data_IF_167729422186
#
_entry.id   IF_167729422186
#
_cell.length_a   1.000
_cell.length_b   1.000
_cell.length_c   1.000
_cell.angle_alpha   90.00
_cell.angle_beta   90.00
_cell.angle_gamma   90.00
#
_symmetry.space_group_name_H-M   'P 1'
#
loop_
_entity.id
_entity.type
_entity.pdbx_description
1 polymer ?
#
# COMPACT_ATOMS: atom_id res chain seq x y z
N UNK A 1 19.20 -42.89 20.22
CA UNK A 1 19.17 -43.09 18.81
C UNK A 1 18.61 -41.55 18.44
N UNK A 2 20.00 -41.12 18.13
CA UNK A 2 19.56 -39.72 18.06
C UNK A 2 19.05 -38.98 15.97
N UNK A 3 17.69 -38.80 16.14
CA UNK A 3 17.20 -38.59 15.08
C UNK A 3 17.72 -36.95 15.16
N UNK A 4 18.50 -36.97 13.70
CA UNK A 4 19.26 -35.91 12.93
C UNK A 4 17.73 -35.16 12.36
N UNK A 5 17.79 -34.07 12.45
CA UNK A 5 17.22 -32.72 11.99
C UNK A 5 17.63 -33.34 10.13
N UNK A 6 16.28 -32.72 9.51
CA UNK A 6 17.09 -32.79 8.08
C UNK A 6 17.60 -31.37 7.89
N UNK A 7 18.95 -31.42 7.07
CA UNK A 7 19.44 -30.07 6.87
C UNK A 7 18.15 -28.86 5.99
N UNK A 8 18.49 -27.75 6.76
CA UNK A 8 17.70 -26.91 6.42
C UNK A 8 17.24 -26.83 4.74
N UNK A 9 16.57 -26.81 4.11
CA UNK A 9 16.81 -26.84 2.28
C UNK A 9 17.17 -25.33 1.92
N UNK A 10 18.49 -25.23 1.61
CA UNK A 10 18.87 -23.96 1.17
C UNK A 10 17.70 -23.25 0.18
N UNK A 11 17.42 -22.20 0.20
CA UNK A 11 16.34 -21.71 -0.59
C UNK A 11 17.18 -21.04 -1.46
N UNK A 12 16.66 -21.15 -2.47
CA UNK A 12 17.17 -20.25 -3.89
C UNK A 12 16.98 -18.75 -3.49
N UNK A 13 18.14 -17.71 -3.62
CA UNK A 13 17.72 -16.39 -3.42
C UNK A 13 16.43 -15.92 -4.60
N UNK A 14 15.88 -14.88 -4.87
CA UNK A 14 15.01 -14.53 -5.87
C UNK A 14 15.89 -13.87 -7.10
N UNK A 15 15.87 -15.00 -8.01
CA UNK A 15 16.78 -14.98 -9.45
C UNK A 15 16.55 -14.08 -10.29
N UNK A 16 17.32 -12.87 -9.78
CA UNK A 16 17.58 -11.97 -11.00
C UNK A 16 18.32 -10.51 -10.44
N UNK A 17 19.11 -9.86 -11.53
CA UNK A 17 20.19 -9.09 -10.96
C UNK A 17 19.74 -7.80 -10.20
N UNK A 18 20.18 -6.96 -9.56
CA UNK A 18 19.63 -5.75 -8.65
C UNK A 18 20.09 -4.46 -10.02
N UNK A 19 19.14 -3.30 -10.39
CA UNK A 19 19.29 -2.82 -11.14
C UNK A 19 19.09 -1.28 -9.98
N UNK A 20 19.99 -0.61 -9.62
CA UNK A 20 19.79 0.63 -9.13
C UNK A 20 19.48 2.06 -10.26
N UNK A 21 18.29 2.47 -10.35
CA UNK A 21 18.08 3.44 -11.09
C UNK A 21 17.53 4.82 -10.34
N UNK A 22 18.88 5.68 -10.96
CA UNK A 22 18.60 6.91 -10.35
C UNK A 22 18.24 8.47 -11.05
N UNK A 23 17.34 9.07 -10.58
CA UNK A 23 16.97 10.28 -11.29
C UNK A 23 17.20 10.71 -10.96
N UNK A 24 17.61 12.37 -11.67
CA UNK A 24 17.97 13.88 -11.20
C UNK A 24 17.42 14.88 -12.09
N UNK A 25 16.99 15.59 -11.34
CA UNK A 25 15.94 16.69 -12.42
C UNK A 25 16.82 18.28 -12.18
N UNK A 26 17.28 18.30 -13.33
CA UNK A 26 17.53 19.62 -13.80
C UNK A 26 16.78 20.59 -14.36
N UNK A 27 17.00 21.91 -14.69
CA UNK A 27 16.52 22.96 -15.09
C UNK A 27 15.53 22.59 -16.61
N UNK A 28 15.97 21.82 -17.33
CA UNK A 28 15.65 21.32 -18.90
C UNK A 28 16.01 20.04 -18.93
N UNK A 29 16.97 18.95 -18.14
CA UNK A 29 16.76 17.74 -18.48
C UNK A 29 16.56 16.92 -16.93
N UNK A 30 16.52 15.40 -17.27
CA UNK A 30 16.27 14.35 -16.67
C UNK A 30 17.71 13.76 -16.71
N UNK A 31 18.62 13.59 -15.67
CA UNK A 31 19.61 12.43 -15.74
C UNK A 31 19.21 11.31 -15.24
N UNK A 32 19.52 9.88 -15.48
CA UNK A 32 19.46 8.86 -15.60
C UNK A 32 20.45 8.23 -15.02
N UNK A 33 21.24 7.51 -13.70
CA UNK A 33 21.96 6.76 -13.53
C UNK A 33 21.50 5.04 -13.36
N UNK A 34 22.39 4.80 -14.32
CA UNK A 34 21.89 2.77 -14.31
C UNK A 34 23.65 2.45 -13.43
N UNK A 35 23.45 1.73 -12.01
CA UNK A 35 24.15 0.89 -11.40
C UNK A 35 23.76 -0.30 -11.36
N UNK A 36 24.33 -1.00 -11.61
CA UNK A 36 24.63 -2.42 -11.39
C UNK A 36 25.79 -3.42 -11.34
N UNK A 37 26.20 -4.66 -10.03
CA UNK A 37 27.28 -5.27 -10.51
C UNK A 37 28.04 -5.35 -10.91
N UNK A 38 27.79 -5.38 -12.65
CA UNK A 38 28.39 -5.81 -13.82
C UNK A 38 29.48 -4.54 -14.23
N UNK A 39 29.10 -3.55 -13.60
CA UNK A 39 29.76 -2.16 -14.16
C UNK A 39 30.39 -1.77 -13.13
N UNK A 40 32.30 -1.10 -13.32
CA UNK A 40 32.46 -0.91 -12.24
C UNK A 40 31.99 0.76 -12.34
N UNK A 41 31.54 1.45 -13.43
CA UNK A 41 31.09 2.93 -13.56
C UNK A 41 29.21 2.93 -14.13
N UNK A 42 28.75 4.13 -13.33
CA UNK A 42 27.67 4.40 -13.60
C UNK A 42 27.04 4.46 -15.15
N UNK A 43 26.20 3.76 -15.78
CA UNK A 43 25.68 4.59 -16.95
C UNK A 43 24.64 5.70 -16.73
N UNK A 44 24.93 6.65 -17.67
CA UNK A 44 24.12 7.42 -17.61
C UNK A 44 23.75 7.76 -19.09
N UNK A 45 22.55 8.34 -18.64
CA UNK A 45 21.35 8.71 -19.84
C UNK A 45 20.96 10.32 -19.58
N UNK A 46 21.34 11.30 -20.57
CA UNK A 46 20.26 12.78 -20.57
C UNK A 46 19.13 12.34 -21.34
N UNK A 47 17.88 13.28 -20.69
CA UNK A 47 16.97 13.38 -21.61
C UNK A 47 16.39 14.70 -21.97
N UNK A 48 16.21 15.58 -22.94
CA UNK A 48 15.37 16.91 -22.75
C UNK A 48 14.32 16.85 -21.63
N UNK A 49 13.58 17.17 -20.73
CA UNK A 49 12.88 17.41 -19.90
C UNK A 49 12.73 18.76 -19.36
N UNK A 50 11.26 19.44 -19.59
CA UNK A 50 10.87 20.68 -19.15
C UNK A 50 10.45 20.28 -17.80
N UNK A 51 11.26 20.91 -16.40
CA UNK A 51 10.71 20.02 -15.15
C UNK A 51 9.85 21.09 -14.47
N UNK A 52 9.42 22.47 -14.84
CA UNK A 52 8.44 22.81 -15.04
C UNK A 52 7.10 22.10 -15.39
N UNK A 53 6.75 22.07 -16.45
CA UNK A 53 6.10 20.97 -17.83
C UNK A 53 5.62 20.14 -16.50
N UNK A 54 6.70 18.86 -16.42
CA UNK A 54 6.45 17.76 -15.51
C UNK A 54 5.88 17.83 -14.00
N UNK A 55 6.56 19.31 -13.73
CA UNK A 55 6.05 19.16 -11.63
C UNK A 55 4.63 19.67 -11.85
N UNK A 56 4.15 20.73 -13.08
CA UNK A 56 2.57 20.78 -13.13
C UNK A 56 1.81 19.51 -13.51
N UNK A 57 2.58 18.81 -14.61
CA UNK A 57 1.92 17.22 -14.85
C UNK A 57 1.36 16.61 -13.68
N UNK A 58 2.56 15.88 -12.77
CA UNK A 58 2.39 15.84 -11.28
C UNK A 58 1.75 16.44 -10.03
N UNK A 59 0.98 17.59 -10.18
CA UNK A 59 0.11 18.10 -9.64
C UNK A 59 -0.87 17.52 -10.37
N UNK A 60 -0.94 17.68 -11.17
CA UNK A 60 -2.47 17.07 -11.87
C UNK A 60 -2.97 16.24 -11.53
N UNK A 61 -1.66 14.81 -12.00
CA UNK A 61 -1.87 13.63 -11.33
C UNK A 61 -2.67 13.65 -9.95
N UNK A 62 -1.67 14.07 -8.96
CA UNK A 62 -1.97 13.90 -7.32
C UNK A 62 -3.52 14.64 -7.61
N UNK A 63 -4.09 15.63 -7.63
CA UNK A 63 -5.04 16.15 -7.82
C UNK A 63 -6.34 15.28 -7.96
N UNK A 64 -5.90 14.68 -9.09
CA UNK A 64 -7.35 14.05 -9.89
C UNK A 64 -7.29 12.56 -9.59
N UNK A 65 -6.14 11.84 -8.39
CA UNK A 65 -6.54 10.65 -7.52
C UNK A 65 -7.15 11.21 -5.81
N UNK A 66 -6.86 11.87 -5.71
CA UNK A 66 -7.29 12.58 -4.34
C UNK A 66 -8.61 12.58 -4.28
N UNK A 67 -8.77 13.36 -5.69
CA UNK A 67 -10.35 13.21 -5.73
C UNK A 67 -11.52 12.31 -6.51
N UNK A 68 -10.63 10.95 -7.02
CA UNK A 68 -10.95 9.79 -7.97
C UNK A 68 -12.70 9.37 -7.47
N UNK A 69 -12.94 9.49 -5.93
CA UNK A 69 -13.89 8.86 -5.30
C UNK A 69 -15.35 9.83 -6.21
N UNK A 70 -15.32 10.89 -6.28
CA UNK A 70 -16.25 11.61 -6.97
C UNK A 70 -17.01 11.55 -8.39
N UNK A 71 -15.86 10.63 -9.28
CA UNK A 71 -16.28 10.38 -10.51
C UNK A 71 -15.41 9.75 -11.67
N UNK A 72 -15.87 8.50 -12.35
CA UNK A 72 -14.86 8.37 -13.26
C UNK A 72 -13.92 9.08 -14.23
N UNK A 73 -13.90 10.25 -14.51
CA UNK A 73 -13.75 10.60 -15.50
C UNK A 73 -12.36 11.30 -14.91
N UNK A 74 -11.89 11.45 -13.77
CA UNK A 74 -10.88 11.48 -12.97
C UNK A 74 -10.03 10.51 -12.97
N UNK A 75 -10.48 9.51 -12.79
CA UNK A 75 -9.28 8.17 -12.72
C UNK A 75 -9.02 7.97 -14.57
N UNK A 76 -9.97 8.61 -15.51
CA UNK A 76 -9.21 8.90 -16.71
C UNK A 76 -8.44 9.85 -17.39
N UNK A 77 -8.68 10.96 -16.63
CA UNK A 77 -7.41 11.99 -16.35
C UNK A 77 -6.38 11.26 -15.92
N UNK A 78 -5.98 10.64 -14.70
CA UNK A 78 -5.12 10.42 -14.02
C UNK A 78 -4.55 9.04 -15.13
N UNK A 79 -5.09 8.19 -15.94
CA UNK A 79 -4.92 6.89 -16.72
C UNK A 79 -4.07 7.66 -17.75
N UNK A 80 -4.89 9.39 -18.25
CA UNK A 80 -4.33 9.97 -19.22
C UNK A 80 -2.67 10.70 -18.82
N UNK A 81 -2.74 10.89 -17.65
CA UNK A 81 -1.50 11.64 -17.30
C UNK A 81 -0.73 10.59 -16.97
N UNK A 82 -1.17 9.54 -16.82
CA UNK A 82 0.47 8.48 -16.70
C UNK A 82 0.88 7.87 -17.53
N UNK A 83 0.53 8.12 -19.06
CA UNK A 83 0.35 7.36 -20.00
C UNK A 83 1.42 9.12 -21.21
N UNK A 84 1.66 10.04 -20.41
CA UNK A 84 1.88 11.20 -20.74
C UNK A 84 3.32 10.92 -21.16
N UNK A 85 3.67 11.71 -22.93
CA UNK A 85 5.12 10.95 -22.99
C UNK A 85 6.28 11.83 -22.37
N UNK A 86 6.19 12.68 -21.78
CA UNK A 86 7.25 12.98 -20.54
C UNK A 86 7.53 11.84 -19.57
N UNK A 87 6.18 11.18 -19.07
CA UNK A 87 6.64 10.18 -18.04
C UNK A 87 7.28 8.68 -19.07
N UNK A 88 6.91 8.32 -19.88
CA UNK A 88 6.76 7.57 -20.75
C UNK A 88 8.78 7.37 -20.97
N UNK A 89 9.30 8.82 -21.62
CA UNK A 89 10.14 8.93 -21.71
C UNK A 89 11.02 8.41 -20.58
N UNK A 90 10.73 8.81 -19.53
CA UNK A 90 11.62 8.50 -18.10
C UNK A 90 11.61 7.24 -18.11
N UNK A 91 10.64 6.61 -18.09
CA UNK A 91 10.67 5.07 -18.06
C UNK A 91 11.20 3.82 -19.19
N UNK A 92 11.27 4.88 -20.53
CA UNK A 92 11.90 4.13 -21.80
C UNK A 92 13.17 3.48 -21.60
N UNK A 93 13.76 4.35 -20.79
CA UNK A 93 15.67 3.76 -21.14
C UNK A 93 15.52 2.85 -19.97
N UNK A 94 14.97 2.88 -18.83
CA UNK A 94 14.89 2.01 -17.86
C UNK A 94 14.62 0.08 -18.74
N UNK A 95 13.58 0.10 -19.56
CA UNK A 95 13.19 -0.73 -20.13
C UNK A 95 13.59 -1.72 -20.67
N UNK A 96 15.06 -0.64 -21.62
CA UNK A 96 15.56 -0.89 -22.67
C UNK A 96 17.00 -1.71 -21.52
N UNK A 97 17.33 -1.99 -20.63
CA UNK A 97 18.48 -1.91 -20.18
C UNK A 97 18.19 -3.55 -18.86
N UNK A 98 16.87 -3.70 -18.70
CA UNK A 98 16.29 -4.44 -17.63
C UNK A 98 15.81 -6.18 -18.59
N UNK A 99 16.20 -7.03 -17.56
CA UNK A 99 15.82 -8.48 -17.99
C UNK A 99 14.84 -9.06 -17.20
N UNK A 100 13.72 -9.74 -17.93
CA UNK A 100 12.92 -10.12 -17.29
C UNK A 100 13.54 -10.93 -15.71
N UNK A 101 12.43 -10.98 -14.54
CA UNK A 101 13.26 -10.73 -13.27
C UNK A 101 14.18 -10.15 -12.48
N UNK A 102 14.87 -9.15 -13.33
CA UNK A 102 15.71 -7.74 -12.76
C UNK A 102 15.08 -7.49 -11.63
N UNK A 103 15.68 -6.79 -10.49
CA UNK A 103 15.24 -6.66 -9.09
C UNK A 103 15.32 -4.84 -9.89
N UNK A 104 14.50 -4.13 -9.60
CA UNK A 104 14.43 -2.97 -10.09
C UNK A 104 14.25 -1.91 -8.54
N UNK A 105 15.54 -1.16 -8.24
CA UNK A 105 15.98 -0.40 -6.97
C UNK A 105 15.20 1.44 -7.84
N UNK A 106 14.08 2.04 -7.41
CA UNK A 106 14.08 3.24 -8.06
C UNK A 106 14.42 4.85 -7.17
N UNK A 107 15.41 5.20 -7.28
CA UNK A 107 15.81 6.39 -6.82
C UNK A 107 15.23 7.87 -7.38
N UNK A 108 13.97 8.24 -7.60
CA UNK A 108 12.95 9.42 -7.47
C UNK A 108 13.54 10.41 -7.47
N UNK A 109 13.52 11.59 -7.87
CA UNK A 109 14.23 13.28 -7.45
C UNK A 109 12.77 13.95 -7.68
N UNK A 110 12.98 14.67 -6.96
CA UNK A 110 11.70 16.23 -6.85
C UNK A 110 10.64 14.89 -7.02
N UNK A 111 9.22 15.77 -7.93
CA UNK A 111 7.92 15.51 -8.10
C UNK A 111 8.17 13.83 -8.52
N UNK A 112 8.78 13.45 -9.37
CA UNK A 112 9.07 11.96 -9.51
C UNK A 112 8.84 11.20 -8.02
N UNK A 113 8.42 11.58 -6.99
CA UNK A 113 8.23 10.80 -5.61
C UNK A 113 7.26 10.41 -5.42
N UNK A 114 6.15 11.38 -6.17
CA UNK A 114 5.01 10.74 -6.44
C UNK A 114 4.26 10.29 -7.27
N UNK A 115 4.96 9.95 -8.61
CA UNK A 115 4.54 9.36 -9.90
C UNK A 115 5.47 7.87 -9.41
N UNK A 116 3.92 6.58 -9.65
CA UNK A 116 4.22 5.57 -9.91
C UNK A 116 5.34 5.11 -10.70
N UNK A 117 6.42 4.88 -11.14
CA UNK A 117 7.06 4.73 -12.33
C UNK A 117 6.86 3.44 -12.73
N UNK A 118 6.99 2.66 -11.58
CA UNK A 118 6.69 1.29 -12.00
C UNK A 118 5.40 0.49 -12.97
N UNK A 119 3.96 1.59 -12.42
CA UNK A 119 3.26 1.39 -13.47
C UNK A 119 2.99 2.48 -14.50
N UNK A 120 3.86 3.22 -15.36
CA UNK A 120 4.01 4.04 -16.40
C UNK A 120 3.93 3.02 -17.36
N UNK A 121 2.95 3.27 -18.18
CA UNK A 121 3.33 2.52 -19.61
C UNK A 121 4.09 2.86 -20.43
N UNK A 122 4.75 2.06 -21.08
CA UNK A 122 5.45 2.28 -22.28
C UNK A 122 5.23 1.13 -23.34
N UNK A 123 5.25 1.59 -24.53
CA UNK A 123 5.47 0.42 -25.63
C UNK A 123 4.35 -1.04 -25.28
N UNK A 124 2.95 -0.51 -24.46
CA UNK A 124 1.94 -1.40 -24.01
C UNK A 124 2.60 -2.40 -22.69
N UNK A 125 3.85 -1.76 -22.38
CA UNK A 125 4.52 -2.83 -20.74
C UNK A 125 4.64 -1.58 -19.95
N UNK A 126 4.67 -2.44 -18.29
CA UNK A 126 5.25 -1.68 -17.93
C UNK A 126 6.00 -2.17 -16.68
N UNK A 127 6.91 -1.74 -16.02
CA UNK A 127 7.96 -2.30 -15.00
C UNK A 127 7.42 -3.19 -14.27
N UNK A 128 6.68 -3.12 -13.60
CA UNK A 128 5.91 -3.84 -12.67
C UNK A 128 5.30 -5.43 -13.18
N UNK A 129 5.08 -4.90 -14.78
CA UNK A 129 4.57 -6.44 -15.03
C UNK A 129 5.69 -7.90 -15.29
N UNK A 130 6.83 -7.45 -15.41
CA UNK A 130 7.72 -8.36 -15.06
C UNK A 130 9.07 -8.46 -14.20
N UNK A 131 9.11 -7.31 -13.25
CA UNK A 131 10.03 -7.00 -12.25
C UNK A 131 9.84 -6.30 -11.05
N UNK A 132 10.21 -7.30 -9.81
CA UNK A 132 10.23 -6.51 -8.71
C UNK A 132 10.24 -5.38 -8.58
N UNK A 133 9.53 -4.32 -8.11
CA UNK A 133 10.14 -3.06 -8.18
C UNK A 133 10.10 -2.46 -6.37
N UNK A 134 11.52 -1.72 -6.19
CA UNK A 134 11.38 -1.07 -4.61
C UNK A 134 12.27 0.39 -5.03
N UNK A 135 11.26 1.28 -3.83
CA UNK A 135 12.09 2.48 -4.03
C UNK A 135 12.76 2.99 -2.96
N UNK A 136 13.86 3.93 -2.87
CA UNK A 136 14.56 4.58 -1.90
C UNK A 136 14.17 5.86 -2.53
N UNK A 137 14.87 7.03 -1.10
CA UNK A 137 14.36 8.12 -1.53
C UNK A 137 16.22 8.86 -1.65
N UNK A 138 17.15 8.23 -1.94
CA UNK A 138 18.61 7.95 -1.94
C UNK A 138 19.27 6.70 -1.69
N UNK A 139 20.25 6.86 -3.16
CA UNK A 139 21.30 5.70 -2.68
C UNK A 139 21.73 5.60 -1.35
N UNK A 140 22.32 6.64 -0.88
CA UNK A 140 22.97 6.79 0.73
C UNK A 140 22.09 5.81 1.34
N UNK A 141 20.91 6.33 1.58
CA UNK A 141 19.61 5.74 2.76
C UNK A 141 19.86 4.18 2.30
N UNK A 142 20.31 3.48 1.41
CA UNK A 142 20.22 2.04 1.30
C UNK A 142 21.00 1.24 2.00
N UNK A 143 22.28 1.80 2.41
CA UNK A 143 23.15 1.17 2.93
C UNK A 143 22.77 1.09 4.90
N UNK A 144 22.07 2.24 4.76
CA UNK A 144 21.43 2.15 6.49
C UNK A 144 20.08 0.58 6.77
N UNK A 145 19.44 1.12 5.24
CA UNK A 145 18.37 0.00 5.57
C UNK A 145 18.89 -1.26 5.41
N UNK A 146 19.90 -1.63 4.89
CA UNK A 146 20.78 -3.20 4.89
C UNK A 146 21.65 -3.57 6.15
N UNK A 147 22.13 -1.92 7.00
CA UNK A 147 22.37 -2.47 8.26
C UNK A 147 21.14 -2.35 9.81
N UNK A 148 20.35 -2.16 9.13
CA UNK A 148 19.38 -2.48 10.35
C UNK A 148 18.25 -3.70 9.86
N UNK A 149 18.47 -4.82 8.56
CA UNK A 149 18.18 -6.23 8.29
C UNK A 149 18.13 -6.41 9.92
N UNK A 150 17.12 -7.69 10.16
CA UNK A 150 17.66 -8.73 11.17
C UNK A 150 16.67 -9.76 10.85
N UNK A 151 17.26 -11.34 10.86
CA UNK A 151 16.45 -12.58 11.09
C UNK A 151 15.30 -12.94 9.76
N UNK A 152 14.47 -14.01 10.27
CA UNK A 152 13.20 -14.06 10.20
C UNK A 152 12.04 -13.49 10.40
N UNK A 153 11.05 -12.81 9.54
CA UNK A 153 9.77 -11.90 9.99
C UNK A 153 8.96 -12.82 10.95
N UNK A 154 8.90 -13.11 11.64
CA UNK A 154 8.47 -14.44 12.72
C UNK A 154 7.44 -13.79 13.85
N UNK A 155 7.60 -12.35 13.91
CA UNK A 155 6.29 -11.81 14.98
C UNK A 155 5.96 -10.77 14.67
N UNK A 156 4.91 -10.28 14.68
CA UNK A 156 3.59 -9.31 14.39
C UNK A 156 3.16 -8.34 15.55
N UNK A 157 3.28 -6.93 15.03
CA UNK A 157 2.35 -5.98 15.82
C UNK A 157 1.57 -5.02 15.11
N UNK A 158 0.30 -5.55 15.98
CA UNK A 158 -0.82 -5.12 15.00
C UNK A 158 -1.67 -4.01 15.42
N UNK A 159 -1.94 -2.65 14.50
CA UNK A 159 -2.39 -1.58 15.18
C UNK A 159 -3.96 -1.37 14.27
N UNK A 160 -5.14 -1.62 14.89
CA UNK A 160 -5.76 -1.99 14.07
C UNK A 160 -7.24 -1.05 14.77
N UNK A 161 -7.62 -0.45 13.84
CA UNK A 161 -9.40 0.35 14.11
C UNK A 161 -8.89 1.01 15.53
N UNK A 162 -8.37 2.23 16.04
CA UNK A 162 -8.25 2.96 17.24
C UNK A 162 -9.49 3.84 16.88
N UNK A 163 -10.10 4.12 18.08
CA UNK A 163 -11.19 4.92 18.28
C UNK A 163 -11.12 6.30 18.29
N UNK A 164 -11.98 7.39 17.62
CA UNK A 164 -12.08 8.90 17.14
C UNK A 164 -12.02 8.91 16.20
N UNK A 165 -11.95 8.21 14.75
CA UNK A 165 -12.02 7.80 13.43
C UNK A 165 -13.47 7.15 13.55
N UNK A 166 -13.79 7.07 12.12
CA UNK A 166 -14.51 6.23 11.17
C UNK A 166 -13.69 4.89 11.32
N UNK A 167 -15.05 3.94 12.11
CA UNK A 167 -13.71 2.56 11.73
C UNK A 167 -13.63 2.22 10.05
N UNK A 168 -12.62 1.10 10.29
CA UNK A 168 -12.09 1.35 8.53
C UNK A 168 -12.81 -0.15 8.24
N UNK A 169 -13.29 -0.54 7.19
CA UNK A 169 -14.60 -1.26 6.79
C UNK A 169 -13.32 -2.78 6.69
N UNK A 170 -12.40 -2.51 6.46
CA UNK A 170 -11.76 -4.07 6.52
C UNK A 170 -10.73 -4.18 7.44
N UNK A 171 -10.24 -3.15 8.72
CA UNK A 171 -9.29 -3.01 9.19
C UNK A 171 -8.87 -4.31 10.21
N UNK A 172 -10.05 -4.92 10.56
CA UNK A 172 -9.94 -6.16 11.26
C UNK A 172 -9.74 -7.88 10.00
N UNK A 173 -10.19 -7.07 8.80
CA UNK A 173 -9.67 -8.10 7.77
C UNK A 173 -7.98 -8.01 7.60
N UNK A 174 -7.47 -6.61 7.30
CA UNK A 174 -5.71 -6.69 7.51
C UNK A 174 -5.09 -7.26 9.07
N UNK A 175 -5.84 -7.05 10.19
CA UNK A 175 -5.41 -7.86 11.33
C UNK A 175 -5.43 -9.27 11.29
N UNK A 176 -6.74 -9.99 11.14
CA UNK A 176 -6.64 -11.38 10.89
C UNK A 176 -5.66 -11.84 9.53
N UNK A 177 -5.40 -11.32 8.62
CA UNK A 177 -4.28 -11.97 7.52
C UNK A 177 -2.85 -11.90 8.29
N UNK A 178 -2.46 -11.44 9.01
CA UNK A 178 -1.18 -11.49 9.84
C UNK A 178 -1.36 -12.37 11.13
N UNK A 179 -2.42 -12.67 12.14
CA UNK A 179 -2.68 -13.37 12.70
C UNK A 179 -2.36 -15.01 13.15
N UNK A 180 -2.97 -15.78 11.76
CA UNK A 180 -2.38 -16.70 11.29
C UNK A 180 -1.27 -17.54 10.36
N UNK A 181 -0.68 -16.33 10.34
CA UNK A 181 0.94 -16.40 9.91
C UNK A 181 2.18 -16.32 10.54
N UNK A 182 1.90 -15.46 11.25
CA UNK A 182 2.79 -14.47 12.44
C UNK A 182 2.46 -14.87 13.73
N UNK A 183 3.52 -14.88 14.75
CA UNK A 183 2.85 -15.01 16.02
C UNK A 183 2.96 -13.38 16.45
N UNK A 184 1.52 -13.04 16.28
CA UNK A 184 0.61 -11.50 16.46
C UNK A 184 0.24 -11.35 17.44
N UNK A 185 0.89 -10.14 17.98
CA UNK A 185 0.64 -9.50 18.95
C UNK A 185 -0.69 -8.18 18.04
N UNK A 186 -1.84 -7.91 18.84
CA UNK A 186 -2.85 -6.95 18.43
C UNK A 186 -3.38 -5.87 19.48
N UNK A 187 -3.05 -4.82 18.86
CA UNK A 187 -3.72 -3.37 19.48
C UNK A 187 -5.16 -2.83 18.79
N UNK A 188 -6.06 -3.21 19.30
CA UNK A 188 -7.10 -2.66 18.78
C UNK A 188 -8.17 -1.71 19.80
N UNK A 189 -8.72 -1.11 18.87
CA UNK A 189 -9.82 -0.54 19.84
C UNK A 189 -9.25 0.48 20.44
N UNK A 190 -10.03 0.97 21.98
CA UNK A 190 -8.97 2.06 22.79
C UNK A 190 -7.61 1.60 23.25
N UNK A 191 -7.18 0.26 23.11
CA UNK A 191 -5.76 -0.13 23.23
C UNK A 191 -5.70 0.40 21.86
N UNK A 192 -5.58 0.24 20.61
CA UNK A 192 -4.85 1.20 19.52
C UNK A 192 -4.12 2.34 20.23
N UNK A 193 -3.78 2.75 21.08
CA UNK A 193 -3.51 4.24 21.15
C UNK A 193 -2.17 4.67 21.17
N UNK A 194 -1.22 5.84 20.87
CA UNK A 194 -0.31 6.51 20.68
C UNK A 194 0.69 6.56 21.93
N UNK A 195 0.07 7.01 23.11
CA UNK A 195 0.74 6.23 24.30
C UNK A 195 1.00 4.99 24.60
N UNK A 196 0.33 3.60 24.15
CA UNK A 196 1.10 2.53 24.31
C UNK A 196 1.80 2.18 23.43
N UNK A 197 1.70 2.65 22.14
CA UNK A 197 2.64 2.30 20.77
C UNK A 197 3.83 2.93 21.29
N UNK A 198 3.89 4.29 21.61
CA UNK A 198 5.54 4.82 22.30
C UNK A 198 5.94 4.06 23.91
N UNK A 199 4.94 3.49 24.29
CA UNK A 199 6.00 2.56 25.32
C UNK A 199 6.31 1.31 24.83
N UNK A 200 5.59 0.84 23.65
CA UNK A 200 6.27 -0.54 23.27
C UNK A 200 7.23 -0.49 22.43
N UNK A 201 7.38 0.83 21.53
CA UNK A 201 8.22 0.82 20.83
C UNK A 201 9.53 2.31 20.85
N UNK A 202 8.82 3.16 21.81
CA UNK A 202 9.87 3.83 21.95
C UNK A 202 10.55 3.93 23.21
N UNK A 203 11.63 4.76 23.24
CA UNK A 203 12.73 4.51 24.29
C UNK A 203 14.31 4.97 23.67
N UNK A 204 15.26 5.58 24.70
CA UNK A 204 16.47 5.80 24.20
C UNK A 204 17.53 4.48 23.74
N UNK A 205 18.47 4.63 22.86
CA UNK A 205 18.85 3.95 22.33
C UNK A 205 20.18 3.37 23.76
N UNK A 206 20.70 2.11 23.68
CA UNK A 206 20.76 1.50 24.92
C UNK A 206 22.13 2.20 25.78
N UNK A 207 21.97 2.94 26.51
CA UNK A 207 22.92 3.61 27.06
C UNK A 207 21.86 4.33 28.68
N UNK A 208 21.40 3.26 29.52
CA UNK A 208 20.45 3.60 30.74
C UNK A 208 20.23 2.61 31.57
N UNK A 209 20.76 2.37 32.59
CA UNK A 209 20.51 1.17 33.23
C UNK A 209 19.57 0.42 34.10
N UNK A 210 17.86 0.68 33.34
CA UNK A 210 16.88 0.30 33.81
C UNK A 210 16.28 -0.54 32.81
N UNK A 211 16.39 -1.76 33.44
CA UNK A 211 15.81 -3.18 32.84
C UNK A 211 14.51 -3.59 32.70
N UNK A 212 13.60 -2.32 32.96
CA UNK A 212 12.55 -2.44 32.01
C UNK A 212 12.36 -3.39 31.00
N UNK A 213 11.74 -4.63 31.36
CA UNK A 213 11.90 -5.40 29.76
C UNK A 213 11.17 -4.75 28.60
N UNK A 214 12.24 -4.43 27.50
CA UNK A 214 11.65 -4.28 26.37
C UNK A 214 11.98 -4.99 25.76
N UNK A 215 10.73 -5.93 24.99
CA UNK A 215 10.22 -6.55 24.31
C UNK A 215 11.22 -6.22 22.67
N UNK A 216 12.11 -6.93 22.06
CA UNK A 216 12.51 -6.65 20.82
C UNK A 216 11.60 -6.61 20.07
N UNK A 217 11.80 -5.37 18.86
CA UNK A 217 10.69 -4.87 17.89
C UNK A 217 9.96 -6.10 17.38
N UNK A 218 9.17 -5.90 16.84
CA UNK A 218 8.42 -7.22 16.07
C UNK A 218 9.34 -7.01 14.66
N UNK A 219 9.01 -8.57 14.18
CA UNK A 219 9.31 -8.68 12.63
C UNK A 219 8.28 -7.93 11.73
N UNK A 220 7.42 -7.93 12.05
CA UNK A 220 6.45 -6.99 11.12
C UNK A 220 5.49 -5.29 11.74
N UNK A 221 5.43 -4.37 11.50
CA UNK A 221 4.76 -3.44 12.41
C UNK A 221 3.50 -2.99 11.42
N UNK A 222 2.68 -3.73 11.31
CA UNK A 222 1.21 -2.96 10.71
C UNK A 222 0.32 -2.69 11.30
N UNK A 223 -0.19 -1.03 10.77
CA UNK A 223 -0.55 0.08 11.43
C UNK A 223 -1.80 0.63 10.56
N UNK A 224 -3.04 0.04 10.51
CA UNK A 224 -4.14 0.45 10.47
C UNK A 224 -4.71 1.03 10.40
N UNK A 225 -4.73 2.64 10.26
CA UNK A 225 -5.34 3.68 10.72
C UNK A 225 -5.89 4.85 9.66
N UNK A 226 -6.47 5.81 10.42
CA UNK A 226 -6.07 7.18 9.53
C UNK A 226 -4.95 8.40 9.05
N UNK A 227 -4.70 8.47 8.01
CA UNK A 227 -3.57 9.35 7.92
C UNK A 227 -3.93 10.57 7.91
N UNK A 228 -3.02 11.56 8.29
CA UNK A 228 -3.37 12.80 8.36
C UNK A 228 -2.28 13.74 7.67
N UNK A 229 -2.07 14.48 6.93
CA UNK A 229 -0.57 15.17 6.25
C UNK A 229 -0.67 16.67 6.33
N UNK A 230 0.17 17.45 7.10
CA UNK A 230 0.32 18.29 7.49
C UNK A 230 1.03 19.18 6.61
N UNK A 231 0.82 19.91 5.27
CA UNK A 231 1.87 20.51 4.22
C UNK A 231 2.60 21.66 4.83
N UNK A 232 2.25 22.19 5.89
CA UNK A 232 2.64 23.34 6.35
C UNK A 232 3.79 22.83 7.89
N UNK A 233 3.45 21.77 8.42
CA UNK A 233 3.96 21.10 9.30
C UNK A 233 4.24 19.59 9.15
N UNK A 234 5.49 19.20 7.94
CA UNK A 234 5.20 18.02 7.70
C UNK A 234 6.04 17.20 8.88
N UNK A 235 6.19 17.25 9.87
CA UNK A 235 6.60 16.71 11.09
C UNK A 235 5.19 16.36 11.85
N UNK A 236 4.25 17.22 11.75
CA UNK A 236 2.81 16.96 12.58
C UNK A 236 1.91 15.96 11.81
N UNK A 237 2.64 15.27 10.68
CA UNK A 237 1.67 14.05 9.91
C UNK A 237 1.86 13.27 10.91
N UNK A 238 1.26 12.45 10.10
CA UNK A 238 0.94 11.10 10.75
C UNK A 238 -0.35 10.12 10.76
N UNK A 239 -0.77 9.26 11.64
CA UNK A 239 -1.34 8.30 11.85
C UNK A 239 -2.61 8.60 13.19
N UNK A 240 -3.53 8.88 12.85
CA UNK A 240 -4.63 8.91 14.00
C UNK A 240 -4.55 7.72 15.06
N UNK A 241 -4.50 7.92 16.22
CA UNK A 241 -4.61 6.98 17.06
C UNK A 241 -5.32 7.19 18.48
N UNK A 242 -6.36 6.32 19.22
CA UNK A 242 -7.41 6.53 20.09
C UNK A 242 -7.06 7.35 21.01
N UNK A 243 -5.58 7.87 21.63
CA UNK A 243 -5.52 9.33 22.15
C UNK A 243 -5.16 10.24 21.85
N UNK A 244 -4.63 10.23 20.35
CA UNK A 244 -4.13 11.22 19.22
C UNK A 244 -2.87 10.91 17.93
N UNK A 245 -2.38 11.67 17.58
CA UNK A 245 -1.98 11.73 16.33
C UNK A 245 -0.60 11.07 16.66
N UNK A 246 -0.13 10.21 16.23
CA UNK A 246 1.36 9.39 16.51
C UNK A 246 1.70 10.10 14.92
N UNK A 247 2.38 11.20 15.16
CA UNK A 247 3.54 11.97 14.37
C UNK A 247 4.71 12.05 13.61
N UNK A 248 5.26 12.28 12.73
CA UNK A 248 6.40 11.92 12.18
C UNK A 248 8.09 11.97 13.96
N UNK A 249 7.22 13.38 13.89
CA UNK A 249 8.03 13.38 15.13
C UNK A 249 8.32 12.68 16.84
N UNK A 250 6.95 11.68 15.85
CA UNK A 250 6.75 10.69 17.41
C UNK A 250 7.94 9.28 17.02
N UNK A 251 7.48 9.27 15.88
CA UNK A 251 7.91 8.04 14.62
C UNK A 251 9.84 7.81 14.60
N UNK A 252 10.41 9.18 14.87
CA UNK A 252 11.68 9.43 15.08
C UNK A 252 12.30 8.67 16.54
N UNK A 253 11.17 8.54 17.28
CA UNK A 253 11.39 8.13 18.67
C UNK A 253 11.87 6.84 18.78
N UNK A 254 11.18 6.24 17.55
CA UNK A 254 10.76 4.44 17.56
C UNK A 254 11.99 3.60 17.45
N UNK A 255 11.72 2.31 18.21
CA UNK A 255 12.70 1.37 17.75
C UNK A 255 12.34 0.36 16.50
N UNK A 256 12.64 0.35 15.49
CA UNK A 256 12.20 -0.16 14.60
C UNK A 256 13.39 -1.27 13.37
N UNK A 257 14.45 -1.00 14.39
CA UNK A 257 15.26 -2.15 13.60
C UNK A 257 15.29 -3.65 13.47
N UNK A 258 15.43 -4.02 12.26
CA UNK A 258 14.74 -5.36 11.44
C UNK A 258 12.75 -5.14 11.62
N UNK A 259 12.47 -4.71 11.68
CA UNK A 259 10.83 -4.43 11.80
C UNK A 259 10.79 -3.64 10.00
N UNK A 260 9.65 -4.46 9.25
CA UNK A 260 9.19 -4.31 8.33
C UNK A 260 7.77 -3.19 9.04
N UNK A 261 7.90 -2.34 8.49
CA UNK A 261 6.74 -1.12 8.83
C UNK A 261 5.54 -1.01 7.67
N UNK A 262 4.15 -1.29 8.01
CA UNK A 262 3.11 -1.44 6.84
C UNK A 262 2.41 -0.82 7.00
N UNK A 263 2.40 0.84 6.48
CA UNK A 263 1.42 1.51 7.02
C UNK A 263 -0.02 1.55 6.25
N UNK A 264 -0.98 1.00 6.53
CA UNK A 264 -2.22 1.01 5.35
C UNK A 264 -2.62 1.93 5.94
N UNK A 265 -2.61 3.73 5.96
CA UNK A 265 -3.06 4.70 6.65
C UNK A 265 -3.75 5.81 5.53
N UNK A 266 -3.34 5.56 3.87
CA UNK A 266 -4.14 6.36 3.06
C UNK A 266 -5.73 6.20 3.44
N UNK A 267 -6.85 6.08 4.04
CA UNK A 267 -8.18 5.63 3.68
C UNK A 267 -8.84 6.95 4.56
N UNK A 268 -10.11 7.36 3.29
CA UNK A 268 -10.75 8.75 3.59
C UNK A 268 -11.10 8.79 4.86
N UNK A 269 -10.92 10.25 5.64
CA UNK A 269 -11.52 10.66 6.44
C UNK A 269 -11.63 12.46 6.62
N UNK A 270 -10.28 12.79 6.70
CA UNK A 270 -10.20 14.47 7.85
C UNK A 270 -9.33 15.35 7.14
N UNK A 271 -8.01 15.00 6.29
CA UNK A 271 -7.23 16.19 5.75
C UNK A 271 -7.38 16.30 3.66
N UNK A 272 -7.84 17.52 3.93
CA UNK A 272 -8.29 18.29 2.53
C UNK A 272 -6.64 18.29 2.09
N UNK A 273 -5.38 17.54 2.49
CA UNK A 273 -4.16 17.99 2.49
C UNK A 273 -3.73 17.21 1.33
N UNK A 274 -2.92 17.50 0.39
CA UNK A 274 -2.41 16.96 -0.34
C UNK A 274 -0.47 16.39 0.19
N UNK A 275 -0.92 14.87 -0.34
CA UNK A 275 -0.04 14.41 0.70
C UNK A 275 1.71 14.21 -0.56
N UNK A 276 2.30 15.55 0.03
CA UNK A 276 3.52 16.19 -0.46
C UNK A 276 4.73 15.54 0.10
N UNK A 277 5.67 16.47 0.45
CA UNK A 277 6.95 15.66 1.25
C UNK A 277 7.03 15.67 2.29
N UNK A 278 5.93 15.66 3.21
CA UNK A 278 5.20 14.95 4.06
C UNK A 278 4.79 13.41 4.19
N UNK A 279 4.28 12.64 3.25
CA UNK A 279 4.73 11.14 3.10
C UNK A 279 6.48 10.85 2.81
N UNK A 280 7.40 11.85 2.25
CA UNK A 280 8.48 11.11 2.37
C UNK A 280 8.95 11.53 3.69
N UNK A 281 8.05 12.21 4.67
CA UNK A 281 8.76 12.76 6.01
C UNK A 281 8.45 11.64 6.33
N UNK A 282 7.48 11.04 7.07
CA UNK A 282 6.96 9.54 7.02
C UNK A 282 7.90 8.54 7.19
N UNK A 283 8.11 8.19 5.55
CA UNK A 283 9.25 7.42 5.65
C UNK A 283 10.29 7.49 5.76
N UNK A 284 11.13 8.66 6.22
CA UNK A 284 12.11 9.17 6.58
C UNK A 284 12.05 8.54 8.00
N UNK A 285 11.12 8.91 8.56
CA UNK A 285 11.26 9.48 10.29
C UNK A 285 10.99 7.70 10.82
N UNK A 286 10.52 6.61 9.60
CA UNK A 286 10.64 5.23 10.11
C UNK A 286 11.89 4.95 9.66
N UNK A 287 12.59 5.01 8.97
CA UNK A 287 13.66 4.80 8.63
C UNK A 287 14.52 4.93 8.87
N UNK A 288 14.91 6.63 9.93
CA UNK A 288 15.62 6.85 10.89
C UNK A 288 15.18 6.46 12.31
N UNK A 289 14.22 5.95 12.46
CA UNK A 289 14.26 4.52 13.26
C UNK A 289 14.55 3.53 13.44
N UNK A 290 15.15 3.01 12.60
CA UNK A 290 15.53 2.18 11.87
C UNK A 290 15.29 0.97 11.30
N UNK A 291 14.23 1.42 10.72
CA UNK A 291 13.23 0.47 10.09
C UNK A 291 14.13 -0.26 8.51
N UNK A 292 14.04 -1.27 8.27
CA UNK A 292 14.96 -1.56 7.03
C UNK A 292 13.62 -1.34 6.10
N UNK A 293 12.72 -1.72 6.08
CA UNK A 293 11.70 -1.24 4.88
C UNK A 293 10.44 -0.74 5.38
N UNK A 294 9.39 0.15 4.67
CA UNK A 294 8.24 0.60 4.81
C UNK A 294 7.68 0.41 3.33
N UNK A 295 6.18 -0.38 3.74
CA UNK A 295 5.50 -0.07 2.42
C UNK A 295 4.41 0.58 2.91
N UNK A 296 4.21 1.47 1.60
CA UNK A 296 3.18 3.04 1.87
C UNK A 296 2.48 2.62 1.02
N UNK A 297 1.30 3.87 1.23
CA UNK A 297 1.16 4.10 -0.31
C UNK A 297 0.63 5.53 -0.62
N UNK A 298 0.91 6.02 -2.06
CA UNK A 298 1.15 6.66 -2.28
C UNK A 298 0.10 8.05 -2.95
N UNK A 299 -1.24 7.09 -2.57
CA UNK A 299 -2.16 8.34 -2.93
C UNK A 299 -3.16 7.38 -1.88
N UNK A 300 -4.71 8.06 -1.62
CA UNK A 300 -5.67 7.53 -1.17
C UNK A 300 -6.57 6.48 -1.80
N UNK A 301 -6.42 4.94 -0.99
CA UNK A 301 -6.88 3.25 -1.69
C UNK A 301 -7.77 3.55 -1.54
N UNK A 302 -8.34 2.11 -2.56
CA UNK A 302 -10.17 1.58 -2.40
C UNK A 302 -9.34 0.33 -1.12
N UNK A 303 -10.40 0.68 -0.40
CA UNK A 303 -9.97 -0.35 1.24
C UNK A 303 -10.64 -1.89 0.89
N UNK A 304 -11.12 -2.42 -0.35
CA UNK A 304 -11.29 -3.85 -0.80
C UNK A 304 -10.03 -4.02 -1.12
N UNK A 305 -9.41 -3.46 -2.22
CA UNK A 305 -8.58 -4.03 -3.41
C UNK A 305 -7.26 -4.27 -1.93
N UNK A 306 -6.69 -2.80 -1.37
CA UNK A 306 -6.14 -2.86 -0.26
C UNK A 306 -6.18 -3.82 0.09
N UNK A 307 -7.28 -4.20 0.81
CA UNK A 307 -7.30 -5.84 1.99
C UNK A 307 -6.82 -7.12 1.04
N UNK A 308 -7.32 -7.40 0.06
CA UNK A 308 -6.71 -8.32 -0.73
C UNK A 308 -5.53 -8.41 -1.82
N UNK A 309 -4.53 -7.01 -1.69
CA UNK A 309 -3.03 -7.06 -1.66
C UNK A 309 -2.47 -7.04 -0.58
N UNK A 310 -2.91 -6.48 0.55
CA UNK A 310 -2.30 -7.20 1.86
C UNK A 310 -2.36 -8.44 2.15
N UNK A 311 -3.29 -8.83 2.03
CA UNK A 311 -3.48 -10.46 2.40
C UNK A 311 -2.77 -11.26 1.66
N UNK A 312 -2.55 -10.99 0.01
CA UNK A 312 -1.61 -11.87 -0.69
C UNK A 312 -0.31 -11.42 -0.09
N UNK A 313 0.27 -10.36 -0.09
CA UNK A 313 1.77 -9.54 0.31
C UNK A 313 2.01 -10.46 1.48
N UNK A 314 0.94 -10.76 2.69
CA UNK A 314 1.26 -11.44 4.34
C UNK A 314 1.55 -13.22 3.97
N UNK A 315 0.47 -13.60 2.90
CA UNK A 315 1.09 -14.65 2.40
C UNK A 315 2.20 -15.10 1.56
N UNK A 316 2.84 -14.06 1.04
CA UNK A 316 4.14 -14.59 0.31
C UNK A 316 5.63 -14.45 1.27
N UNK A 317 4.50 -13.22 1.98
CA UNK A 317 6.00 -13.39 3.30
C UNK A 317 6.05 -14.17 4.09
N UNK A 318 4.62 -15.09 4.62
CA UNK A 318 4.50 -16.03 5.57
C UNK A 318 5.28 -17.14 4.61
N UNK A 319 4.79 -17.59 3.10
CA UNK A 319 5.79 -18.41 2.77
C UNK A 319 7.29 -17.86 2.45
N UNK A 320 7.99 -17.10 2.83
CA UNK A 320 9.28 -16.72 3.08
C UNK A 320 9.80 -16.22 1.62
N UNK A 321 8.68 -15.53 1.01
CA UNK A 321 9.35 -14.57 -0.12
C UNK A 321 9.53 -13.33 0.63
N UNK A 322 11.01 -12.76 0.00
CA UNK A 322 11.41 -11.51 0.51
C UNK A 322 10.13 -10.66 0.18
N UNK A 323 10.01 -9.22 0.78
CA UNK A 323 8.96 -8.45 1.01
C UNK A 323 8.79 -8.05 -0.42
N UNK A 324 9.80 -7.61 -1.45
CA UNK A 324 9.80 -7.10 -2.51
C UNK A 324 8.72 -8.07 -3.82
N UNK A 325 9.20 -9.32 -3.64
CA UNK A 325 8.99 -10.13 -4.18
C UNK A 325 6.92 -10.83 -4.11
N UNK A 326 6.92 -10.65 -2.75
CA UNK A 326 5.31 -11.00 -2.34
C UNK A 326 4.76 -9.51 -2.59
N UNK A 327 5.41 -8.36 -2.72
CA UNK A 327 4.52 -7.41 -3.43
C UNK A 327 4.35 -7.49 -4.88
N UNK A 328 5.26 -7.69 -5.12
CA UNK A 328 5.22 -7.71 -6.81
C UNK A 328 4.25 -8.80 -7.35
N UNK A 329 4.26 -9.85 -6.48
CA UNK A 329 3.40 -11.10 -6.71
C UNK A 329 1.65 -10.41 -6.18
N UNK A 330 1.90 -10.23 -5.35
CA UNK A 330 0.46 -9.21 -4.93
C UNK A 330 0.03 -8.57 -5.62
N UNK A 331 0.54 -7.34 -6.57
CA UNK A 331 0.09 -6.61 -7.61
C UNK A 331 0.06 -7.45 -8.83
N UNK A 332 0.43 -8.13 -8.83
CA UNK A 332 -0.10 -8.94 -10.35
C UNK A 332 -1.30 -10.37 -9.69
N UNK A 333 -1.49 -10.72 -8.78
CA UNK A 333 -2.54 -11.13 -8.49
C UNK A 333 -3.75 -10.54 -8.34
N UNK A 334 -3.31 -9.24 -7.66
CA UNK A 334 -5.04 -8.37 -7.82
C UNK A 334 -5.27 -8.12 -9.12
N UNK A 335 -4.42 -7.47 -10.05
CA UNK A 335 -4.99 -7.28 -11.41
C UNK A 335 -5.65 -8.66 -12.24
N UNK A 336 -5.12 -10.13 -11.87
CA UNK A 336 -6.17 -10.59 -12.95
C UNK A 336 -7.17 -10.89 -11.92
N UNK A 337 -7.77 -10.45 -10.63
CA UNK A 337 -8.59 -10.79 -9.97
C UNK A 337 -10.13 -10.21 -10.71
N UNK A 338 -11.31 -11.10 -10.89
CA UNK A 338 -12.61 -11.41 -11.14
C UNK A 338 -13.41 -10.73 -10.27
N UNK A 339 -14.44 -9.90 -10.70
CA UNK A 339 -15.60 -10.40 -9.97
C UNK A 339 -16.15 -11.21 -9.08
N UNK A 340 -16.35 -12.07 -9.62
CA UNK A 340 -16.38 -13.63 -8.86
C UNK A 340 -15.24 -13.74 -7.97
N UNK A 341 -14.16 -14.03 -7.90
CA UNK A 341 -12.90 -13.82 -6.89
C UNK A 341 -13.06 -13.05 -5.99
N UNK A 342 -13.45 -11.47 -6.15
CA UNK A 342 -13.59 -10.57 -4.99
C UNK A 342 -15.00 -10.95 -4.41
N UNK A 343 -16.01 -11.30 -5.10
CA UNK A 343 -17.29 -11.12 -3.96
C UNK A 343 -16.89 -12.69 -3.58
N UNK A 344 -16.30 -13.83 -3.65
CA UNK A 344 -16.13 -14.59 -2.97
C UNK A 344 -15.03 -14.06 -1.53
N UNK A 345 -13.41 -13.48 -1.98
CA UNK A 345 -12.99 -12.50 -1.02
C UNK A 345 -14.25 -11.93 0.10
N UNK A 346 -15.32 -11.20 -0.52
CA UNK A 346 -15.87 -10.23 0.31
C UNK A 346 -16.71 -11.28 1.13
N UNK A 347 -17.81 -12.42 0.51
CA UNK A 347 -18.47 -13.27 1.25
C UNK A 347 -17.31 -13.91 2.92
N UNK A 348 -16.02 -14.33 2.44
CA UNK A 348 -15.62 -15.03 3.59
C UNK A 348 -15.00 -13.76 4.41
N UNK A 349 -14.88 -12.45 3.73
CA UNK A 349 -14.72 -11.30 5.34
C UNK A 349 -16.09 -11.11 6.22
N UNK A 350 -17.38 -11.18 5.17
CA UNK A 350 -18.63 -11.21 5.78
C UNK A 350 -18.67 -12.01 7.12
N UNK A 351 -18.64 -13.11 6.04
CA UNK A 351 -18.84 -14.57 7.20
C UNK A 351 -17.70 -14.66 8.34
N UNK A 352 -16.93 -14.08 7.76
CA UNK A 352 -15.62 -14.06 9.74
C UNK A 352 -16.25 -13.08 10.17
N UNK A 353 -16.20 -11.98 10.20
CA UNK A 353 -16.82 -11.05 10.92
C UNK A 353 -18.11 -11.37 11.57
N UNK A 354 -19.06 -12.37 11.10
CA UNK A 354 -20.66 -12.08 11.46
C UNK A 354 -21.65 -10.98 11.52
N UNK A 355 -23.02 -10.90 12.12
CA UNK A 355 -23.98 -9.93 11.43
C UNK A 355 -23.62 -8.89 12.88
N UNK A 356 -23.17 -9.14 14.04
CA UNK A 356 -23.21 -8.03 15.03
C UNK A 356 -22.13 -7.16 14.87
N UNK A 357 -21.07 -7.37 14.09
CA UNK A 357 -19.90 -6.84 13.78
C UNK A 357 -20.71 -4.90 13.26
N UNK A 358 -19.62 -4.22 13.77
CA UNK A 358 -19.66 -2.43 13.59
C UNK A 358 -19.65 -2.76 11.83
N UNK A 359 -18.74 -3.43 11.36
CA UNK A 359 -18.42 -3.45 9.89
C UNK A 359 -19.73 -4.29 9.23
N UNK A 360 -20.19 -4.54 9.36
CA UNK A 360 -20.96 -6.05 8.82
C UNK A 360 -22.47 -5.33 7.85
N UNK A 361 -22.82 -4.18 8.03
CA UNK A 361 -23.11 -3.52 6.94
C UNK A 361 -22.59 -2.75 5.57
N UNK A 362 -21.23 -2.82 6.09
CA UNK A 362 -20.14 -1.81 4.94
C UNK A 362 -19.36 -3.04 4.54
N UNK A 363 -19.32 -4.19 5.03
CA UNK A 363 -18.81 -5.42 4.36
C UNK A 363 -19.98 -6.01 3.28
N UNK A 364 -21.31 -5.50 3.64
CA UNK A 364 -22.72 -5.89 2.45
C UNK A 364 -22.70 -4.72 1.98
N UNK A 365 -22.40 -3.52 1.59
CA UNK A 365 -22.49 -2.56 1.13
C UNK A 365 -21.48 -2.63 -0.14
N UNK A 366 -19.89 -3.41 0.37
CA UNK A 366 -18.92 -3.26 -0.60
C UNK A 366 -19.59 -4.24 -1.64
N UNK A 367 -20.03 -5.81 -0.95
CA UNK A 367 -21.05 -6.52 -1.62
C UNK A 367 -21.54 -6.26 -3.29
N UNK A 368 -22.34 -5.69 -2.44
CA UNK A 368 -23.55 -4.88 -3.18
C UNK A 368 -22.82 -3.99 -4.39
N UNK A 369 -21.78 -3.52 -4.21
CA UNK A 369 -21.03 -2.46 -5.28
C UNK A 369 -20.29 -3.38 -6.22
N UNK A 370 -20.19 -4.51 -6.19
CA UNK A 370 -19.09 -5.35 -6.75
C UNK A 370 -20.11 -5.98 -7.43
N UNK A 371 -21.11 -6.49 -6.80
CA UNK A 371 -22.43 -6.92 -7.84
C UNK A 371 -23.22 -5.99 -8.99
N UNK A 372 -23.18 -4.62 -8.69
CA UNK A 372 -23.41 -3.49 -9.10
C UNK A 372 -22.78 -3.40 -10.40
N UNK A 373 -21.13 -3.26 -10.53
CA UNK A 373 -19.98 -3.30 -11.83
C UNK A 373 -19.90 -4.50 -12.16
N UNK A 374 -20.41 -5.85 -11.99
CA UNK A 374 -20.75 -7.11 -12.22
C UNK A 374 -21.55 -7.25 -13.39
N UNK A 375 -22.65 -6.22 -12.98
CA UNK A 375 -23.87 -6.19 -13.68
C UNK A 375 -25.24 -7.07 -13.06
N UNK A 376 -24.88 -7.65 -12.15
CA UNK A 376 -25.35 -8.94 -10.98
C UNK A 376 -26.59 -7.86 -10.33
N UNK A 377 -27.16 -7.37 -11.36
CA UNK A 377 -28.42 -6.14 -10.30
C UNK A 377 -29.49 -6.58 -9.57
N UNK A 378 -29.45 -8.09 -9.67
CA UNK A 378 -30.78 -8.64 -8.63
C UNK A 378 -29.80 -9.02 -7.26
N UNK A 379 -28.61 -9.51 -7.63
CA UNK A 379 -28.45 -10.02 -6.22
C UNK A 379 -27.24 -8.44 -5.65
N UNK A 380 -27.12 -7.78 -6.52
CA UNK A 380 -26.71 -6.15 -5.93
C UNK A 380 -28.02 -5.86 -4.79
N UNK A 381 -29.21 -5.70 -5.64
CA UNK A 381 -30.88 -5.17 -4.60
C UNK A 381 -30.35 -6.00 -3.76
N UNK A 382 -30.47 -7.48 -3.65
CA UNK A 382 -30.84 -8.64 -2.22
C UNK A 382 -29.94 -8.12 -1.41
N UNK A 383 -28.47 -7.91 -1.69
CA UNK A 383 -27.65 -7.46 -1.15
C UNK A 383 -27.34 -5.97 -0.14
N UNK A 384 -27.93 -5.20 -1.31
CA UNK A 384 -28.02 -3.58 -0.81
C UNK A 384 -28.94 -4.19 0.50
N UNK A 385 -30.36 -4.57 0.46
CA UNK A 385 -31.27 -4.97 1.80
C UNK A 385 -30.54 -5.10 2.75
N UNK A 386 -29.78 -6.41 2.73
CA UNK A 386 -28.95 -6.80 3.84
C UNK A 386 -28.45 -6.02 4.22
N UNK A 387 -27.67 -5.28 3.71
CA UNK A 387 -26.79 -3.76 4.28
C UNK A 387 -27.45 -2.73 4.73
N UNK A 388 -28.65 -2.66 4.63
CA UNK A 388 -29.83 -1.77 5.55
C UNK A 388 -29.99 -2.45 6.49
N UNK A 389 -30.56 -3.31 6.56
CA UNK A 389 -30.86 -4.06 7.86
C UNK A 389 -30.02 -4.17 9.16
N UNK A 390 -28.43 -3.94 8.50
CA UNK A 390 -27.24 -4.39 9.64
C UNK A 390 -26.83 -2.70 9.40
N UNK A 391 -27.39 -1.84 9.15
CA UNK A 391 -26.93 -0.78 9.04
C UNK A 391 -27.89 -0.27 10.71
N UNK A 392 -26.22 0.37 11.30
CA UNK A 392 -26.45 0.62 12.44
C UNK A 392 -26.33 2.29 12.71
N UNK A 393 -26.10 3.02 11.81
CA UNK A 393 -25.74 4.39 11.80
C UNK A 393 -26.63 5.26 10.35
N UNK A 394 -27.25 6.40 10.78
CA UNK A 394 -27.38 7.20 9.66
C UNK A 394 -26.63 7.34 8.16
N UNK A 395 -25.24 7.81 8.80
CA UNK A 395 -24.31 7.74 7.51
C UNK A 395 -24.36 6.53 6.81
N UNK A 396 -24.17 5.12 7.28
CA UNK A 396 -24.42 3.83 6.54
C UNK A 396 -25.37 3.99 6.35
N UNK A 397 -26.77 4.24 6.41
CA UNK A 397 -28.18 3.77 6.16
C UNK A 397 -27.94 4.87 4.51
N UNK A 398 -28.05 6.35 5.01
CA UNK A 398 -27.81 7.05 3.38
C UNK A 398 -26.95 6.41 2.31
N UNK A 399 -25.71 5.76 2.98
CA UNK A 399 -24.74 5.17 1.58
C UNK A 399 -25.55 4.21 1.31
N UNK A 400 -26.18 3.20 1.82
CA UNK A 400 -26.80 1.99 1.32
C UNK A 400 -27.61 2.22 0.41
N UNK A 401 -28.91 3.23 0.71
CA UNK A 401 -29.85 3.43 0.22
C UNK A 401 -29.40 4.07 -1.53
N UNK A 402 -28.24 4.82 -1.30
CA UNK A 402 -27.80 5.74 -2.54
C UNK A 402 -27.88 4.15 -3.79
N UNK A 403 -27.34 3.00 -2.59
CA UNK A 403 -26.63 1.60 -4.05
C UNK A 403 -27.99 1.04 -4.21
N UNK A 404 -28.66 0.97 -2.94
CA UNK A 404 -29.97 0.22 -3.37
C UNK A 404 -31.09 0.55 -4.42
N UNK A 405 -30.85 2.19 -4.25
CA UNK A 405 -31.89 2.75 -5.29
C UNK A 405 -31.27 2.66 -6.40
N UNK A 406 -30.12 2.63 -7.14
CA UNK A 406 -29.30 2.22 -8.28
C UNK A 406 -29.50 1.17 -8.64
N UNK A 407 -29.29 -0.10 -7.90
CA UNK A 407 -29.54 -1.44 -8.30
C UNK A 407 -30.75 -1.77 -8.54
N UNK A 408 -32.00 -1.49 -7.88
CA UNK A 408 -33.44 -1.72 -8.60
C UNK A 408 -33.88 -1.05 -9.46
N UNK A 409 -33.22 0.24 -10.00
CA UNK A 409 -33.27 1.11 -11.13
C UNK A 409 -32.83 0.43 -12.25
N UNK A 410 -31.51 -0.28 -12.00
CA UNK A 410 -30.97 -1.11 -13.25
C UNK A 410 -31.64 -2.26 -12.67
N UNK A 411 -31.76 -2.78 -12.70
CA UNK A 411 -32.86 -4.39 -12.41
C UNK A 411 -33.70 -4.29 -13.20
N UNK A 412 -34.91 -3.08 -13.20
CA UNK A 412 -35.63 -2.49 -14.17
C UNK A 412 -35.58 -2.30 -15.07
N UNK A 413 -34.53 -1.88 -15.88
CA UNK A 413 -34.21 -1.23 -16.74
C UNK A 413 -33.15 -2.08 -17.99
N UNK A 414 -32.34 -2.88 -16.92
CA UNK A 414 -30.68 -3.47 -17.43
C UNK A 414 -31.33 -4.94 -17.52
N UNK A 415 -32.97 -4.75 -18.30
CA UNK A 415 -33.42 -6.55 -18.66
C UNK A 415 -32.62 -6.80 -19.73
N UNK A 416 -31.89 -8.04 -20.41
CA UNK A 416 -31.27 -8.35 -21.00
C UNK A 416 -29.63 -7.89 -21.18
N UNK A 417 -29.31 -7.30 -20.33
CA UNK A 417 -27.98 -7.26 -20.57
C UNK A 417 -27.51 -8.54 -19.18
N UNK A 418 -26.50 -9.48 -19.74
CA UNK A 418 -25.79 -9.76 -19.45
C UNK A 418 -24.81 -10.26 -17.95
N UNK A 419 -24.88 -10.88 -17.21
CA UNK A 419 -23.56 -10.75 -15.94
C UNK A 419 -22.61 -10.71 -16.05
N UNK A 420 -21.17 -10.28 -15.36
CA UNK A 420 -20.04 -10.28 -16.16
C UNK A 420 -19.31 -10.76 -15.23
N UNK A 421 -19.42 -11.66 -14.86
CA UNK A 421 -18.78 -12.48 -13.36
C UNK A 421 -16.69 -12.40 -13.58
N UNK A 422 -16.57 -12.52 -15.02
CA UNK A 422 -15.18 -12.15 -14.92
C UNK A 422 -14.87 -10.79 -15.43
N UNK A 423 -15.14 -10.18 -15.72
CA UNK A 423 -14.55 -8.41 -15.57
C UNK A 423 -13.81 -8.67 -14.24
N UNK A 424 -12.41 -7.85 -14.90
CA UNK A 424 -10.97 -7.52 -14.25
C UNK A 424 -11.71 -6.28 -13.55
N UNK A 425 -11.69 -6.08 -12.21
CA UNK A 425 -11.85 -4.78 -11.38
C UNK A 425 -10.90 -4.32 -10.95
N UNK A 426 -9.77 -4.94 -10.97
CA UNK A 426 -8.68 -4.29 -10.28
C UNK A 426 -7.55 -3.91 -11.35
N UNK A 427 -7.50 -4.42 -12.62
CA UNK A 427 -6.36 -3.90 -13.33
C UNK A 427 -6.08 -2.38 -13.89
N UNK A 428 -6.97 -1.77 -13.68
CA UNK A 428 -6.11 -0.25 -13.42
C UNK A 428 -4.96 -0.10 -12.25
N UNK A 429 -4.40 0.86 -12.59
CA UNK A 429 -3.14 1.24 -11.47
C UNK A 429 -3.59 2.02 -10.48
N UNK A 430 -4.65 2.49 -10.09
CA UNK A 430 -5.50 2.64 -8.84
C UNK A 430 -5.62 1.70 -8.15
N UNK A 431 -5.81 0.82 -8.05
CA UNK A 431 -5.69 -0.37 -7.48
C UNK A 431 -4.64 -1.18 -6.72
N UNK A 432 -3.28 -1.32 -7.60
CA UNK A 432 -2.45 -2.05 -7.42
C UNK A 432 -0.92 -1.41 -6.74
N UNK A 433 -1.18 -0.24 -7.95
CA UNK A 433 -0.02 0.64 -8.10
C UNK A 433 0.29 1.51 -6.65
N UNK A 434 -0.56 1.78 -5.79
CA UNK A 434 0.05 2.73 -4.68
C UNK A 434 0.98 2.37 -3.87
N UNK A 435 0.38 1.38 -3.18
CA UNK A 435 1.75 0.27 -2.40
C UNK A 435 3.02 0.64 -3.15
N UNK A 436 4.09 1.26 -2.73
CA UNK A 436 5.16 1.10 -2.65
C UNK A 436 6.25 0.79 -1.50
N UNK A 437 6.96 -0.21 -1.70
CA UNK A 437 8.00 -0.75 -1.16
C UNK A 437 9.16 0.05 -0.85
N UNK A 438 9.65 1.07 0.08
CA UNK A 438 10.61 1.80 0.46
C UNK A 438 11.68 1.04 1.38
N UNK A 439 12.65 1.23 0.86
CA UNK A 439 13.46 0.47 1.29
C UNK A 439 13.64 -1.60 0.79
N UNK A 440 14.81 -1.81 1.58
CA UNK A 440 14.73 -3.83 1.52
C UNK A 440 14.32 -3.83 -0.19
N UNK A 441 15.63 -4.20 -0.39
CA UNK A 441 15.92 -4.53 -2.13
C UNK A 441 16.35 -5.82 -2.27
N UNK A 442 16.34 -7.01 -0.86
CA UNK A 442 16.64 -8.42 -1.13
C UNK A 442 15.45 -9.31 -1.82
#
# INVERSE_FOLDING_TARGET
>A
MNRRNPPAEQRDPPTGRLVLVEYYLTGDQALIFFVTAERAEPELVSLPVDTGELAALVVRFALALDRVTEGPALLEQATAILDHPVLVSLVAPVLDRVRPGDRLCLVPHGPLHRVPLHAVPCRGVRLADAHPVVYTPSAAVLRYCQANRRGARSTALVVADPPGTEPLTFGLVHAAALTGRFDADRMQGAEASRAALLRRLGGPAPDAGTAAAHRPPPGILHIGAHGVFDPEDPMASGVELADGRLTATDMLGLRLTGTLVVLAACRTGVSDTRPGDELLGLIRALLHAGAPAVLVSLWKVDDLSTAMLLDEFYRGLGDGSPAVVALHRAQSWLRRRTAADVLAYVGQARDSAGTSHPAAARLALAEARIRLVARDFAGATDTAQVALSLAGTARDRQRVEGVLYRARFLAGTGKGVPVDLDRRLYDSFFFWAPFVLVGDWD
#
